data_IF_758713114362
#
_entry.id   IF_758713114362
#
_cell.length_a   1.000
_cell.length_b   1.000
_cell.length_c   1.000
_cell.angle_alpha   90.00
_cell.angle_beta   90.00
_cell.angle_gamma   90.00
#
_symmetry.space_group_name_H-M   'P 1'
#
loop_
_entity.id
_entity.type
_entity.pdbx_description
1 polymer ?
#
# COMPACT_ATOMS: atom_id res chain seq x y z
N UNK A 1 9.93 28.46 2.66
CA UNK A 1 10.04 26.96 3.28
C UNK A 1 11.29 27.02 4.10
N UNK A 2 11.77 25.70 4.90
CA UNK A 2 12.38 25.78 5.92
C UNK A 2 14.20 25.42 5.12
N UNK A 3 14.33 25.09 3.72
CA UNK A 3 15.89 24.95 3.43
C UNK A 3 16.09 26.19 2.25
N UNK A 4 15.24 27.58 2.37
CA UNK A 4 15.10 28.88 1.08
C UNK A 4 16.76 29.10 1.05
N UNK A 5 17.06 29.73 2.02
CA UNK A 5 18.58 30.13 2.09
C UNK A 5 19.00 29.42 2.11
N UNK A 6 19.72 28.06 1.80
CA UNK A 6 20.98 27.20 1.86
C UNK A 6 20.94 27.32 0.49
N UNK A 7 22.86 27.78 0.28
CA UNK A 7 23.06 27.78 -1.29
C UNK A 7 23.19 26.27 -1.82
N UNK A 8 22.86 25.89 -2.64
CA UNK A 8 22.99 24.50 -3.58
C UNK A 8 22.20 23.33 -2.35
N UNK A 9 21.34 23.64 -1.73
CA UNK A 9 20.63 22.54 -1.18
C UNK A 9 19.64 22.23 -1.94
N UNK A 10 19.61 20.80 -2.11
CA UNK A 10 18.51 20.15 -3.03
C UNK A 10 18.02 19.29 -1.63
N UNK A 11 17.09 19.33 -0.89
CA UNK A 11 16.73 18.21 -0.26
C UNK A 11 16.52 17.02 -0.80
N UNK A 12 16.13 16.99 -1.79
CA UNK A 12 15.88 15.51 -2.37
C UNK A 12 17.61 14.73 -2.09
N UNK A 13 18.30 15.58 -2.24
CA UNK A 13 19.40 14.77 -2.23
C UNK A 13 20.42 14.08 -0.76
N UNK A 14 19.30 14.78 0.25
CA UNK A 14 19.68 14.48 1.64
C UNK A 14 18.75 13.92 2.17
N UNK A 15 17.95 14.50 2.16
CA UNK A 15 16.38 13.45 2.64
C UNK A 15 16.10 12.00 1.62
N UNK A 16 16.63 11.25 2.29
CA UNK A 16 16.41 9.90 1.94
C UNK A 16 15.06 9.47 2.49
N UNK A 17 14.21 9.20 1.34
CA UNK A 17 12.64 8.82 1.39
C UNK A 17 12.66 7.65 2.67
N UNK A 18 12.23 8.48 3.93
CA UNK A 18 12.48 7.12 5.15
C UNK A 18 10.92 6.19 4.74
N UNK A 19 11.67 5.14 4.80
CA UNK A 19 10.81 3.44 4.50
C UNK A 19 9.42 3.50 5.26
N UNK A 20 9.39 3.94 6.54
CA UNK A 20 7.85 3.87 6.95
C UNK A 20 6.65 4.43 6.45
N UNK A 21 7.37 6.07 6.42
CA UNK A 21 6.08 6.75 6.21
C UNK A 21 6.05 6.79 4.75
N UNK A 22 6.94 7.14 3.83
CA UNK A 22 6.83 6.89 2.82
C UNK A 22 6.35 5.89 1.64
N UNK A 23 7.23 4.64 1.91
CA UNK A 23 6.88 3.37 1.70
C UNK A 23 5.42 2.58 2.27
N UNK A 24 5.43 2.67 3.85
CA UNK A 24 4.49 1.33 4.26
C UNK A 24 3.44 2.60 4.27
N UNK A 25 3.43 3.57 4.90
CA UNK A 25 2.72 4.28 5.21
C UNK A 25 1.86 4.85 3.92
N UNK A 26 1.89 5.39 2.85
CA UNK A 26 1.54 5.99 1.66
C UNK A 26 1.00 4.72 0.49
N UNK A 27 1.60 3.73 0.94
CA UNK A 27 1.05 2.18 0.28
C UNK A 27 -0.38 2.40 0.14
N UNK A 28 -1.00 2.47 1.19
CA UNK A 28 -2.96 2.62 1.46
C UNK A 28 -3.04 3.42 0.66
N UNK A 29 -2.72 4.81 0.64
CA UNK A 29 -3.23 6.03 0.39
C UNK A 29 -3.21 6.15 -1.34
N UNK A 30 -2.07 5.80 -1.98
CA UNK A 30 -1.41 5.97 -3.18
C UNK A 30 -1.32 4.52 -4.10
N UNK A 31 -0.70 3.41 -3.55
CA UNK A 31 -0.98 2.60 -4.38
C UNK A 31 -2.10 1.53 -4.54
N UNK A 32 -2.89 1.31 -3.16
CA UNK A 32 -3.97 0.54 -3.61
C UNK A 32 -4.77 1.10 -4.03
N UNK A 33 -5.40 2.50 -4.20
CA UNK A 33 -5.80 3.41 -5.35
C UNK A 33 -5.27 3.13 -6.47
N UNK A 34 -4.36 3.43 -6.84
CA UNK A 34 -4.25 2.83 -8.23
C UNK A 34 -4.30 1.44 -8.79
N UNK A 35 -4.26 -0.07 -7.78
CA UNK A 35 -4.43 -1.26 -8.10
C UNK A 35 -5.99 -0.80 -8.33
N UNK A 36 -6.91 -0.71 -7.36
CA UNK A 36 -8.26 0.15 -7.39
C UNK A 36 -8.90 0.51 -8.82
N UNK A 37 -7.80 1.34 -9.32
CA UNK A 37 -8.48 2.25 -10.44
C UNK A 37 -8.13 1.35 -11.61
N UNK A 38 -6.85 0.63 -11.98
CA UNK A 38 -6.44 -0.19 -12.33
C UNK A 38 -7.09 -1.63 -13.03
N UNK A 39 -7.51 -2.71 -11.83
CA UNK A 39 -8.39 -3.60 -11.77
C UNK A 39 -9.75 -3.28 -11.66
N UNK A 40 -10.08 -2.27 -11.10
CA UNK A 40 -11.24 -2.52 -10.77
C UNK A 40 -11.46 -2.71 -9.44
N UNK A 41 -12.06 -1.56 -8.16
CA UNK A 41 -12.39 -2.60 -6.49
C UNK A 41 -13.01 -3.64 -6.76
N UNK A 42 -14.12 -4.58 -7.48
CA UNK A 42 -14.79 -5.53 -7.44
C UNK A 42 -13.64 -6.80 -7.49
N UNK A 43 -13.10 -6.28 -8.76
CA UNK A 43 -12.03 -7.33 -9.16
C UNK A 43 -10.98 -7.73 -8.24
N UNK A 44 -10.70 -6.72 -7.62
CA UNK A 44 -9.67 -6.50 -6.43
C UNK A 44 -9.79 -7.27 -5.86
N UNK A 45 -11.52 -7.00 -4.61
CA UNK A 45 -11.54 -7.79 -3.84
C UNK A 45 -11.55 -8.98 -4.09
N UNK A 46 -12.56 -9.69 -5.10
CA UNK A 46 -12.38 -10.85 -5.79
C UNK A 46 -11.36 -11.86 -6.03
N UNK A 47 -10.45 -11.03 -6.01
CA UNK A 47 -8.62 -11.72 -6.02
C UNK A 47 -7.99 -12.14 -4.62
N UNK A 48 -8.32 -10.67 -3.70
CA UNK A 48 -8.08 -11.04 -2.77
C UNK A 48 -8.66 -11.85 -1.57
N UNK A 49 -10.19 -12.25 -2.37
CA UNK A 49 -10.59 -13.54 -1.13
C UNK A 49 -10.91 -14.89 -1.55
N UNK A 50 -10.31 -14.83 -2.86
CA UNK A 50 -9.70 -16.17 -3.48
C UNK A 50 -8.54 -16.61 -3.18
N UNK A 51 -7.69 -15.88 -2.26
CA UNK A 51 -6.34 -16.05 -1.97
C UNK A 51 -6.31 -17.61 -1.07
N UNK A 52 -5.41 -18.20 -0.95
CA UNK A 52 -5.25 -19.59 -0.30
C UNK A 52 -4.66 -18.67 0.93
N UNK A 53 -5.63 -19.17 2.02
CA UNK A 53 -5.18 -18.95 3.49
C UNK A 53 -3.57 -19.41 3.78
N UNK A 54 -3.01 -18.71 4.48
CA UNK A 54 -1.53 -18.56 4.74
C UNK A 54 -0.67 -18.48 6.11
N UNK A 55 -0.79 -19.27 6.81
CA UNK A 55 -0.14 -18.80 8.17
C UNK A 55 0.31 -17.76 8.68
N UNK A 56 -0.04 -17.26 9.81
CA UNK A 56 0.69 -16.10 10.08
C UNK A 56 -0.10 -14.52 8.93
N UNK A 57 -0.87 -15.16 7.96
CA UNK A 57 -1.05 -13.84 7.10
C UNK A 57 -2.57 -13.49 7.09
N UNK A 58 -3.12 -12.35 7.31
CA UNK A 58 -4.72 -12.30 7.16
C UNK A 58 -5.16 -12.32 6.27
N UNK A 59 -6.24 -12.95 6.05
CA UNK A 59 -6.70 -13.64 4.90
C UNK A 59 -8.25 -12.71 4.62
N UNK A 60 -8.35 -12.06 3.53
CA UNK A 60 -9.49 -11.12 3.08
C UNK A 60 -10.45 -11.39 2.48
N UNK A 61 -11.28 -12.38 2.97
CA UNK A 61 -12.60 -13.06 2.63
C UNK A 61 -13.61 -11.86 1.83
N UNK A 62 -13.55 -10.96 2.33
CA UNK A 62 -14.76 -10.11 1.68
C UNK A 62 -13.87 -8.82 1.30
N UNK A 63 -12.75 -9.23 0.71
CA UNK A 63 -11.98 -8.38 0.04
C UNK A 63 -11.33 -7.25 0.79
N UNK A 64 -10.42 -6.35 0.61
CA UNK A 64 -9.82 -5.11 0.87
C UNK A 64 -10.32 -3.54 0.93
N UNK A 65 -11.59 -3.63 0.36
CA UNK A 65 -12.24 -2.54 0.48
C UNK A 65 -13.36 -2.52 1.07
N UNK A 66 -13.45 -3.31 1.73
CA UNK A 66 -14.47 -3.85 2.95
C UNK A 66 -14.14 -3.14 4.52
N UNK A 67 -12.87 -3.23 4.20
CA UNK A 67 -12.09 -2.83 5.99
C UNK A 67 -12.62 -1.05 5.70
N UNK A 68 -13.33 -0.78 6.98
CA UNK A 68 -13.81 0.61 7.99
C UNK A 68 -12.50 1.28 7.91
N UNK A 69 -11.64 0.48 9.11
CA UNK A 69 -10.30 1.20 9.58
C UNK A 69 -9.29 -0.32 9.15
N UNK A 70 -8.29 0.24 8.75
CA UNK A 70 -6.82 -0.03 8.90
C UNK A 70 -5.77 -0.13 8.90
N UNK A 71 -5.61 -1.25 9.86
CA UNK A 71 -4.48 -1.39 10.95
C UNK A 71 -2.93 -0.88 10.10
N UNK A 72 -1.90 -1.33 10.78
CA UNK A 72 -0.62 -0.92 10.30
C UNK A 72 -0.26 -2.88 9.83
N UNK A 73 -0.99 -3.56 10.66
CA UNK A 73 -0.64 -5.32 10.33
C UNK A 73 -1.84 -5.18 9.26
N UNK A 74 -2.73 -4.62 9.12
CA UNK A 74 -3.65 -4.82 7.50
C UNK A 74 -2.81 -4.54 6.44
N UNK A 75 -2.22 -2.71 6.56
CA UNK A 75 -1.50 -2.22 5.60
C UNK A 75 -0.47 -3.48 5.29
N UNK A 76 0.33 -3.95 5.84
CA UNK A 76 1.74 -4.33 5.40
C UNK A 76 1.11 -6.09 4.90
N UNK A 77 -0.09 -6.52 5.26
CA UNK A 77 -0.71 -8.15 4.70
C UNK A 77 -1.00 -7.70 3.60
N UNK A 78 -2.19 -6.53 3.22
CA UNK A 78 -2.59 -6.34 2.06
C UNK A 78 -1.25 -6.34 0.84
N UNK A 79 0.22 -5.56 1.40
CA UNK A 79 0.92 -5.01 0.84
C UNK A 79 2.27 -6.41 0.34
N UNK A 80 2.11 -7.29 1.24
CA UNK A 80 2.76 -8.67 0.95
C UNK A 80 2.10 -9.60 -0.47
N UNK A 81 0.62 -8.89 -0.56
CA UNK A 81 -0.41 -10.14 -1.28
C UNK A 81 -0.23 -8.79 -2.65
N UNK A 82 0.05 -7.77 -3.01
CA UNK A 82 -0.86 -6.76 -3.83
C UNK A 82 0.49 -7.28 -5.43
N UNK A 83 1.28 -7.50 -5.00
CA UNK A 83 2.36 -8.35 -6.56
C UNK A 83 1.00 -9.27 -7.33
N UNK A 84 0.66 -10.58 -6.18
CA UNK A 84 0.40 -11.65 -6.87
C UNK A 84 -1.05 -11.22 -7.32
N UNK A 85 -1.91 -10.58 -6.30
CA UNK A 85 -3.23 -10.09 -7.10
C UNK A 85 -3.39 -9.21 -8.06
N UNK A 86 -2.57 -8.28 -8.28
CA UNK A 86 -2.80 -7.19 -9.65
C UNK A 86 -2.44 -8.12 -10.83
N UNK A 87 -1.11 -9.22 -10.89
CA UNK A 87 -0.68 -9.69 -12.33
C UNK A 87 -1.89 -11.18 -12.16
N UNK A 88 -2.67 -11.52 -11.23
CA UNK A 88 -3.76 -12.63 -11.76
C UNK A 88 -3.47 -13.95 -11.53
#
# INVERSE_FOLDING_TARGET
PFFRDWPLSDPANFFSPEALHHWYGEFWDHDVQWCKNALGSQELDFRYSVLQPIVGLHHFKDGITTLKQVTGRAKRDVQRYIVPVIAG
#
